data_IF_499819844448
#
_entry.id   IF_499819844448
#
_cell.length_a   1.000
_cell.length_b   1.000
_cell.length_c   1.000
_cell.angle_alpha   90.00
_cell.angle_beta   90.00
_cell.angle_gamma   90.00
#
_symmetry.space_group_name_H-M   'P 1'
#
loop_
_entity.id
_entity.type
_entity.pdbx_description
1 polymer ?
#
# COMPACT_ATOMS: atom_id res chain seq x y z
N UNK A 1 28.24 -31.82 -25.36
CA UNK A 1 27.16 -31.62 -24.73
C UNK A 1 26.39 -33.07 -24.68
N UNK A 2 26.37 -34.35 -23.59
CA UNK A 2 24.85 -35.17 -24.44
C UNK A 2 23.89 -34.93 -23.80
N UNK A 3 22.74 -35.55 -24.63
CA UNK A 3 21.38 -35.37 -24.02
C UNK A 3 20.94 -35.57 -22.27
N UNK A 4 22.02 -36.39 -22.29
CA UNK A 4 21.76 -36.82 -20.77
C UNK A 4 22.27 -35.76 -19.66
N UNK A 5 23.46 -35.17 -19.99
CA UNK A 5 23.61 -33.77 -19.29
C UNK A 5 23.16 -32.72 -18.89
N UNK A 6 22.39 -32.47 -20.20
CA UNK A 6 21.61 -31.37 -20.17
C UNK A 6 19.81 -31.47 -19.31
N UNK A 7 19.58 -32.56 -19.15
CA UNK A 7 18.30 -33.22 -18.66
C UNK A 7 18.61 -32.91 -16.78
N UNK A 8 20.23 -33.55 -16.70
CA UNK A 8 20.61 -34.01 -15.58
C UNK A 8 21.40 -32.15 -14.80
N UNK A 9 21.54 -31.36 -15.63
CA UNK A 9 21.80 -29.78 -15.25
C UNK A 9 20.34 -29.13 -15.07
N UNK A 10 19.04 -29.73 -15.80
CA UNK A 10 18.01 -28.74 -15.85
C UNK A 10 17.32 -29.26 -14.48
N UNK A 11 17.31 -30.09 -13.96
CA UNK A 11 16.97 -30.98 -13.01
C UNK A 11 17.15 -30.55 -11.91
N UNK A 12 19.04 -30.08 -12.07
CA UNK A 12 19.31 -29.88 -10.75
C UNK A 12 19.51 -27.88 -10.87
N UNK A 13 19.15 -27.46 -11.89
CA UNK A 13 18.83 -26.32 -11.64
C UNK A 13 17.32 -25.78 -10.93
N UNK A 14 16.29 -26.99 -11.77
CA UNK A 14 14.88 -27.02 -11.09
C UNK A 14 14.41 -26.99 -9.79
N UNK A 15 15.70 -28.27 -9.15
CA UNK A 15 15.74 -28.23 -7.40
C UNK A 15 16.70 -26.97 -6.84
N UNK A 16 17.54 -26.44 -7.58
CA UNK A 16 17.86 -25.20 -6.86
C UNK A 16 17.00 -24.14 -6.60
N UNK A 17 15.68 -23.49 -7.84
CA UNK A 17 14.78 -22.85 -7.91
C UNK A 17 13.84 -23.34 -6.86
N UNK A 18 13.63 -24.35 -6.53
CA UNK A 18 12.30 -25.04 -6.04
C UNK A 18 13.26 -24.91 -3.98
N UNK A 19 14.51 -25.60 -4.17
CA UNK A 19 15.08 -24.89 -2.81
C UNK A 19 14.90 -23.43 -2.37
N UNK A 20 15.68 -22.80 -3.63
CA UNK A 20 15.69 -20.98 -3.42
C UNK A 20 14.43 -20.72 -2.76
N UNK A 21 12.69 -20.71 -3.62
CA UNK A 21 11.78 -20.68 -3.33
C UNK A 21 11.15 -20.93 -2.01
N UNK A 22 11.17 -21.95 -1.44
CA UNK A 22 11.30 -22.72 -0.26
C UNK A 22 11.58 -21.95 1.37
N UNK A 23 13.43 -21.60 1.11
CA UNK A 23 13.89 -20.45 1.48
C UNK A 23 13.01 -19.47 1.83
N UNK A 24 12.35 -18.63 0.79
CA UNK A 24 11.74 -17.44 1.11
C UNK A 24 10.31 -17.77 1.45
N UNK A 25 9.66 -19.05 1.19
CA UNK A 25 8.38 -19.14 1.40
C UNK A 25 7.85 -19.30 2.92
N UNK A 26 8.94 -20.29 3.71
CA UNK A 26 9.16 -21.42 4.65
C UNK A 26 8.77 -20.47 5.85
N UNK A 27 9.66 -19.30 5.83
CA UNK A 27 9.76 -17.88 7.08
C UNK A 27 8.83 -16.94 6.44
N UNK A 28 8.36 -17.00 5.46
CA UNK A 28 6.90 -15.92 5.99
C UNK A 28 5.68 -16.78 6.20
N UNK A 29 6.10 -17.99 6.25
CA UNK A 29 4.88 -19.19 6.82
C UNK A 29 4.52 -19.07 8.21
N UNK A 30 6.15 -19.33 8.68
CA UNK A 30 6.32 -19.45 10.06
C UNK A 30 5.80 -18.30 10.83
N UNK A 31 5.95 -17.43 9.67
CA UNK A 31 6.24 -15.41 10.90
C UNK A 31 4.53 -15.61 10.80
N UNK A 32 3.37 -16.12 10.06
CA UNK A 32 2.35 -15.54 10.03
C UNK A 32 1.57 -16.78 10.80
N UNK A 33 2.04 -18.24 10.95
CA UNK A 33 1.74 -18.85 11.85
C UNK A 33 1.76 -18.57 13.23
N UNK A 34 3.38 -18.01 13.61
CA UNK A 34 3.41 -17.56 14.48
C UNK A 34 2.71 -16.03 15.25
N UNK A 35 2.15 -15.62 14.62
CA UNK A 35 0.97 -14.72 14.85
C UNK A 35 -0.15 -14.66 14.80
N UNK A 36 -0.99 -15.94 14.29
CA UNK A 36 -1.53 -16.63 14.54
C UNK A 36 -1.91 -17.37 15.84
N UNK A 37 -0.48 -17.63 16.51
CA UNK A 37 -0.71 -18.96 17.61
C UNK A 37 -0.64 -17.58 18.61
N UNK A 38 -0.08 -16.67 18.59
CA UNK A 38 -0.16 -15.79 19.78
C UNK A 38 -1.41 -14.56 20.03
N UNK A 39 -1.04 -14.62 18.60
CA UNK A 39 -2.35 -13.07 18.78
C UNK A 39 -3.98 -13.53 18.99
N UNK A 40 -4.66 -14.86 18.34
CA UNK A 40 -5.74 -14.83 18.55
C UNK A 40 -6.18 -15.21 19.85
N UNK A 41 -5.82 -15.33 21.29
CA UNK A 41 -6.38 -15.45 22.02
C UNK A 41 -6.66 -14.10 22.34
N UNK A 42 -5.74 -13.15 22.20
CA UNK A 42 -6.52 -11.43 22.44
C UNK A 42 -7.57 -11.09 21.60
N UNK A 43 -7.98 -11.97 21.02
CA UNK A 43 -9.19 -11.28 19.80
C UNK A 43 -10.65 -11.47 20.46
N UNK A 44 -11.12 -10.94 21.62
CA UNK A 44 -12.43 -10.67 22.07
C UNK A 44 -13.47 -9.38 21.42
N UNK A 45 -14.18 -9.40 21.83
CA UNK A 45 -15.30 -8.17 21.13
C UNK A 45 -14.60 -7.32 22.32
N UNK A 46 -13.84 -6.97 23.27
CA UNK A 46 -13.35 -5.76 23.91
C UNK A 46 -12.41 -5.05 23.21
N UNK A 47 -12.03 -5.99 22.62
CA UNK A 47 -10.83 -5.73 21.90
C UNK A 47 -11.25 -5.15 20.64
N UNK A 48 -12.18 -5.03 20.41
CA UNK A 48 -13.02 -4.31 18.59
C UNK A 48 -13.85 -3.12 19.17
N UNK A 49 -14.25 -2.90 20.62
CA UNK A 49 -14.99 -2.35 20.90
C UNK A 49 -14.34 -0.87 22.38
N UNK A 50 -13.27 -1.13 22.60
CA UNK A 50 -12.22 -0.40 23.73
C UNK A 50 -11.57 0.28 23.50
N UNK A 51 -11.11 1.20 23.83
CA UNK A 51 -9.67 2.02 23.89
C UNK A 51 -9.03 1.14 24.50
N UNK A 52 -7.30 1.96 23.94
CA UNK A 52 -6.42 1.45 25.44
C UNK A 52 -6.14 1.78 26.19
N UNK A 53 -6.36 0.48 27.47
CA UNK A 53 -6.34 1.35 28.90
C UNK A 53 -4.63 1.37 29.16
N UNK A 54 -4.28 1.85 30.33
CA UNK A 54 -3.25 2.11 30.88
C UNK A 54 -2.93 0.41 31.35
N UNK A 55 -1.50 0.04 31.53
CA UNK A 55 -1.21 -1.45 31.78
C UNK A 55 -1.42 -2.19 32.66
N UNK A 56 -1.87 -0.85 34.25
CA UNK A 56 -2.30 -1.42 35.24
C UNK A 56 -4.00 -1.90 34.64
N UNK A 57 -4.73 -1.35 34.05
CA UNK A 57 -5.56 -1.91 33.74
C UNK A 57 -6.13 -3.24 33.32
N UNK A 58 -4.90 -3.13 32.45
CA UNK A 58 -4.53 -4.74 31.64
C UNK A 58 -4.34 -5.88 32.59
N UNK A 59 -3.47 -5.46 33.61
CA UNK A 59 -2.75 -6.03 34.62
C UNK A 59 -4.34 -6.88 35.70
N UNK A 60 -4.81 -5.89 35.82
CA UNK A 60 -6.06 -5.82 36.50
C UNK A 60 -7.33 -6.83 35.99
N UNK A 61 -6.95 -7.17 34.41
CA UNK A 61 -8.18 -8.00 33.72
C UNK A 61 -9.05 -7.16 33.36
N UNK A 62 -9.19 -5.42 33.42
CA UNK A 62 -10.28 -4.71 32.99
C UNK A 62 -9.68 -4.78 31.07
N UNK A 63 -11.47 -4.20 30.80
CA UNK A 63 -11.04 -4.34 29.02
C UNK A 63 -10.52 -3.66 28.76
N UNK A 64 -9.76 -3.88 27.92
CA UNK A 64 -8.69 -2.75 26.87
C UNK A 64 -8.99 -3.24 25.44
N UNK A 65 -8.51 -2.39 24.60
CA UNK A 65 -8.97 -2.70 23.06
C UNK A 65 -8.28 -2.44 22.41
N UNK A 66 -8.10 -2.29 20.85
CA UNK A 66 -7.33 -1.36 19.54
C UNK A 66 -8.44 -0.22 18.63
N UNK A 67 -10.01 -0.46 19.19
CA UNK A 67 -10.37 0.30 18.36
C UNK A 67 -10.10 1.62 17.66
N UNK A 68 -9.53 2.15 18.13
CA UNK A 68 -9.24 3.72 18.28
C UNK A 68 -7.78 3.62 16.91
N UNK A 69 -6.82 2.83 17.10
CA UNK A 69 -5.78 2.27 16.44
C UNK A 69 -6.30 1.84 15.00
N UNK A 70 -7.43 0.98 15.02
CA UNK A 70 -8.09 0.37 14.07
C UNK A 70 -8.83 1.73 13.00
N UNK A 71 -9.89 2.32 13.42
CA UNK A 71 -10.16 3.00 12.66
C UNK A 71 -9.28 4.29 12.53
N UNK A 72 -8.37 4.81 13.55
CA UNK A 72 -7.00 5.66 12.78
C UNK A 72 -6.14 5.18 11.42
N UNK A 73 -6.01 4.02 11.47
CA UNK A 73 -5.54 3.15 10.68
C UNK A 73 -6.08 3.23 9.10
N UNK A 74 -7.77 3.24 8.86
CA UNK A 74 -8.62 3.38 8.05
C UNK A 74 -8.88 4.95 7.37
N UNK A 75 -8.82 5.26 8.74
CA UNK A 75 -9.24 6.99 7.90
C UNK A 75 -7.85 7.73 7.35
N UNK A 76 -7.05 7.00 8.02
CA UNK A 76 -5.57 7.90 7.24
C UNK A 76 -5.31 7.43 6.32
N UNK A 77 -5.23 6.00 6.20
CA UNK A 77 -4.85 5.37 4.99
C UNK A 77 -5.55 5.80 3.68
N UNK A 78 -7.10 5.84 3.96
CA UNK A 78 -8.18 6.23 3.11
C UNK A 78 -8.11 7.86 2.57
N UNK A 79 -7.12 8.56 2.96
CA UNK A 79 -7.28 10.34 2.72
C UNK A 79 -5.84 10.05 2.19
N UNK A 80 -4.86 9.34 2.68
CA UNK A 80 -3.17 9.20 2.01
C UNK A 80 -3.53 8.68 0.50
N UNK A 81 -4.46 7.57 0.43
CA UNK A 81 -4.72 7.09 -0.66
C UNK A 81 -5.85 8.32 -1.42
N UNK A 82 -6.72 8.98 -1.20
CA UNK A 82 -7.50 9.74 -2.15
C UNK A 82 -6.49 10.70 -2.23
N UNK A 83 -5.15 11.50 -1.76
CA UNK A 83 -4.40 12.05 -2.30
C UNK A 83 -3.26 12.06 -3.32
N UNK A 84 -2.94 10.47 -3.09
CA UNK A 84 -2.20 10.08 -3.63
C UNK A 84 -2.51 9.23 -4.93
N UNK A 85 -3.83 9.02 -5.35
CA UNK A 85 -3.74 8.26 -6.79
C UNK A 85 -3.87 9.60 -7.38
N UNK A 86 -4.56 10.56 -7.42
CA UNK A 86 -4.34 11.82 -8.86
C UNK A 86 -2.75 11.99 -9.07
N UNK A 87 -2.38 12.39 -7.97
CA UNK A 87 -1.08 13.15 -7.98
C UNK A 87 -0.22 11.82 -8.38
N UNK A 88 0.11 10.41 -8.55
CA UNK A 88 0.52 9.47 -9.11
C UNK A 88 0.31 9.11 -10.71
N UNK A 89 -0.94 8.97 -10.74
CA UNK A 89 -1.64 8.88 -12.19
C UNK A 89 -0.93 9.87 -13.05
N UNK A 90 -1.35 11.19 -12.58
CA UNK A 90 -0.85 12.42 -13.20
C UNK A 90 1.13 12.29 -13.72
N UNK A 91 1.53 12.20 -12.73
CA UNK A 91 2.72 11.75 -12.71
C UNK A 91 3.44 10.43 -13.47
N UNK A 92 2.74 9.32 -13.52
CA UNK A 92 2.46 8.37 -14.39
C UNK A 92 2.37 8.82 -16.03
N UNK A 93 1.30 9.24 -16.09
CA UNK A 93 1.01 10.18 -17.26
C UNK A 93 1.89 10.85 -18.13
N UNK A 94 2.60 11.68 -17.35
CA UNK A 94 3.61 12.61 -17.56
C UNK A 94 4.85 12.17 -18.16
N UNK A 95 5.05 11.36 -17.56
CA UNK A 95 6.53 10.19 -17.99
C UNK A 95 6.19 9.09 -18.72
N UNK A 96 5.03 8.70 -19.56
CA UNK A 96 4.60 8.02 -20.03
C UNK A 96 4.11 8.72 -21.58
N UNK A 97 3.29 9.51 -21.55
CA UNK A 97 2.34 9.83 -22.45
C UNK A 97 3.26 11.20 -23.39
N UNK A 98 4.13 12.07 -22.23
CA UNK A 98 4.75 13.30 -22.86
C UNK A 98 6.23 13.06 -22.45
N UNK A 99 6.59 11.88 -23.14
CA UNK A 99 8.21 11.62 -22.86
C UNK A 99 9.60 12.78 -23.17
N UNK A 100 8.83 13.61 -23.90
CA UNK A 100 9.84 14.76 -24.76
C UNK A 100 9.42 15.67 -24.16
N UNK A 101 8.86 15.97 -22.84
CA UNK A 101 8.23 17.27 -22.24
C UNK A 101 9.85 17.95 -21.34
N UNK A 102 10.12 18.77 -20.98
CA UNK A 102 10.91 18.82 -20.13
C UNK A 102 11.17 18.32 -19.41
N UNK A 103 9.74 18.66 -18.33
CA UNK A 103 9.58 18.35 -17.14
C UNK A 103 9.93 16.78 -16.99
N UNK A 104 9.62 15.55 -18.01
CA UNK A 104 9.40 14.73 -17.89
C UNK A 104 10.80 13.69 -17.18
N UNK A 105 11.94 13.90 -17.78
CA UNK A 105 13.27 13.71 -17.25
C UNK A 105 13.43 13.89 -15.60
N UNK A 106 12.78 15.49 -14.88
CA UNK A 106 12.78 15.94 -13.43
C UNK A 106 11.91 14.97 -12.86
N UNK A 107 10.90 14.45 -13.62
CA UNK A 107 9.39 14.00 -13.16
C UNK A 107 10.54 12.31 -12.19
N UNK A 108 10.74 12.27 -13.74
CA UNK A 108 11.31 10.71 -13.22
C UNK A 108 12.38 10.69 -12.54
N UNK A 109 13.41 11.35 -12.48
CA UNK A 109 14.30 11.31 -10.92
C UNK A 109 13.87 11.45 -10.04
N UNK A 110 12.92 12.33 -9.64
CA UNK A 110 12.19 12.57 -8.37
C UNK A 110 11.41 11.71 -8.07
N UNK A 111 10.64 11.01 -8.65
CA UNK A 111 10.05 9.64 -8.55
C UNK A 111 11.04 8.46 -8.24
N UNK A 112 12.37 8.49 -9.16
CA UNK A 112 12.75 7.23 -8.89
C UNK A 112 13.60 7.89 -7.50
N UNK A 113 14.12 8.76 -7.29
CA UNK A 113 14.60 9.10 -5.84
C UNK A 113 13.75 8.54 -4.38
N UNK A 114 12.44 9.45 -4.49
CA UNK A 114 11.37 9.03 -3.63
C UNK A 114 11.69 7.66 -3.59
N UNK A 115 11.46 6.49 -4.35
CA UNK A 115 11.37 4.96 -4.14
C UNK A 115 12.51 4.56 -3.55
N UNK A 116 13.23 5.34 -3.63
CA UNK A 116 14.84 4.59 -2.65
C UNK A 116 14.92 4.75 -2.01
N UNK A 117 14.17 6.29 -1.53
CA UNK A 117 14.53 6.78 0.37
C UNK A 117 13.80 5.92 1.15
N UNK A 118 14.11 5.65 2.36
CA UNK A 118 13.48 5.35 3.58
C UNK A 118 12.32 6.11 3.71
N UNK A 119 10.85 5.20 4.53
CA UNK A 119 10.11 5.92 4.53
C UNK A 119 10.30 6.70 5.51
N UNK A 120 11.35 6.82 6.95
CA UNK A 120 11.24 7.47 7.68
C UNK A 120 11.38 8.61 7.02
N UNK A 121 12.23 8.99 5.97
CA UNK A 121 12.74 10.28 5.50
C UNK A 121 10.99 10.80 4.62
N UNK A 122 10.27 9.86 4.12
CA UNK A 122 8.83 10.47 4.22
C UNK A 122 8.49 11.26 5.17
N UNK A 123 8.22 10.64 6.47
CA UNK A 123 8.02 11.05 7.51
C UNK A 123 8.43 12.48 7.79
N UNK A 124 9.71 12.27 7.58
CA UNK A 124 10.33 13.82 8.52
C UNK A 124 10.06 15.02 6.85
N UNK A 125 10.07 14.62 6.05
CA UNK A 125 9.48 15.61 5.32
C UNK A 125 8.03 16.22 5.23
N UNK A 126 7.24 15.14 5.59
CA UNK A 126 5.95 15.58 6.30
C UNK A 126 5.48 16.22 7.51
N UNK A 127 6.47 15.89 7.90
CA UNK A 127 6.52 16.57 8.99
C UNK A 127 7.41 17.88 9.01
N UNK A 128 8.13 18.71 8.39
CA UNK A 128 8.73 19.85 8.00
C UNK A 128 7.87 20.67 7.13
N UNK A 129 7.12 20.05 6.49
CA UNK A 129 5.87 20.75 5.62
C UNK A 129 4.63 21.04 6.27
N UNK A 130 3.77 20.07 7.08
CA UNK A 130 2.98 19.86 7.61
C UNK A 130 3.13 20.66 9.03
N UNK A 131 3.48 19.66 9.97
CA UNK A 131 3.45 19.90 11.50
C UNK A 131 4.23 20.82 12.22
N UNK A 132 5.54 21.25 11.11
CA UNK A 132 6.20 22.43 11.83
C UNK A 132 5.05 23.72 11.78
N UNK A 133 4.42 23.77 10.17
CA UNK A 133 3.36 24.70 9.71
C UNK A 133 2.46 24.66 10.27
N UNK A 134 1.50 23.86 11.06
CA UNK A 134 0.46 23.68 11.19
C UNK A 134 0.32 24.13 12.74
N UNK A 135 1.83 23.47 13.39
CA UNK A 135 1.82 24.08 14.96
C UNK A 135 1.65 22.85 15.78
N UNK A 136 1.15 21.35 15.04
CA UNK A 136 1.18 20.32 15.75
C UNK A 136 1.18 18.91 14.89
N UNK A 137 1.10 17.55 15.90
CA UNK A 137 1.04 16.74 14.84
C UNK A 137 -0.40 16.12 14.69
N UNK A 138 -1.11 15.82 13.56
CA UNK A 138 -1.78 15.47 13.12
C UNK A 138 -2.51 14.55 12.47
N UNK A 139 -3.80 13.62 11.96
CA UNK A 139 -3.74 12.23 11.14
C UNK A 139 -3.92 12.97 9.81
N UNK A 140 -3.81 14.37 9.92
CA UNK A 140 -3.57 15.24 8.75
C UNK A 140 -2.33 15.24 7.87
N UNK A 141 -1.16 15.26 9.03
CA UNK A 141 0.00 15.32 8.41
C UNK A 141 0.61 13.79 8.07
N UNK A 142 0.18 13.05 8.99
CA UNK A 142 0.08 11.15 8.53
C UNK A 142 -0.44 10.80 7.34
N UNK A 143 -1.75 11.62 7.00
CA UNK A 143 -1.87 10.63 5.75
C UNK A 143 -1.22 11.82 4.43
N UNK A 144 -0.28 12.93 4.71
CA UNK A 144 0.41 13.59 3.36
C UNK A 144 1.63 12.59 3.91
N UNK A 145 2.21 11.83 4.64
CA UNK A 145 3.85 11.34 4.53
C UNK A 145 3.42 10.10 4.60
N UNK A 146 2.29 9.00 4.47
CA UNK A 146 1.63 8.21 4.07
C UNK A 146 1.58 8.42 2.26
N UNK A 147 0.54 9.18 1.53
CA UNK A 147 0.85 9.83 0.32
C UNK A 147 2.34 9.68 -0.26
N UNK A 148 3.36 10.66 0.22
CA UNK A 148 4.56 10.52 -0.27
C UNK A 148 5.05 8.84 -0.61
N UNK A 149 4.81 7.94 0.14
CA UNK A 149 5.24 6.65 0.26
C UNK A 149 4.28 5.89 -1.21
N UNK A 150 2.88 6.29 -1.01
CA UNK A 150 1.91 5.46 -2.04
C UNK A 150 2.40 6.07 -3.42
N UNK A 151 2.76 7.24 -3.61
CA UNK A 151 2.48 8.74 -5.17
C UNK A 151 3.97 8.07 -5.95
N UNK A 152 4.62 7.70 -5.49
CA UNK A 152 6.00 7.24 -6.36
C UNK A 152 5.80 5.58 -7.19
N UNK A 153 5.64 4.80 -6.17
CA UNK A 153 4.48 3.83 -6.56
C UNK A 153 3.69 3.40 -7.58
N UNK A 154 2.66 4.43 -7.30
CA UNK A 154 1.81 4.63 -8.29
C UNK A 154 2.17 5.03 -9.61
N UNK A 155 2.57 6.00 -9.48
CA UNK A 155 3.50 6.81 -10.73
C UNK A 155 4.31 5.55 -11.59
N UNK A 156 5.32 5.42 -10.94
CA UNK A 156 5.98 4.06 -11.61
C UNK A 156 5.03 3.05 -12.35
N UNK A 157 4.25 2.68 -11.52
CA UNK A 157 3.09 1.12 -12.10
C UNK A 157 2.37 1.69 -12.73
N UNK A 158 1.72 3.01 -13.38
CA UNK A 158 1.28 4.04 -14.20
C UNK A 158 1.91 4.02 -15.31
N UNK A 159 3.08 4.83 -15.50
CA UNK A 159 4.18 4.61 -16.48
C UNK A 159 4.20 3.30 -16.95
N UNK A 160 4.69 2.20 -16.49
CA UNK A 160 4.73 0.55 -16.87
C UNK A 160 3.62 0.21 -17.88
N UNK A 161 2.83 0.59 -16.91
CA UNK A 161 1.06 0.24 -17.19
C UNK A 161 0.85 0.70 -18.60
N UNK A 162 1.31 1.87 -18.73
CA UNK A 162 1.00 2.78 -20.17
C UNK A 162 1.88 2.40 -21.00
N UNK A 163 3.07 1.90 -21.01
CA UNK A 163 4.46 1.90 -21.92
C UNK A 163 3.98 0.62 -22.58
N UNK A 164 3.25 -0.67 -21.88
CA UNK A 164 2.73 -1.80 -22.10
C UNK A 164 1.19 -2.33 -22.98
N UNK A 165 0.38 -0.76 -22.84
CA UNK A 165 -0.66 -0.47 -23.74
C UNK A 165 -0.19 -0.26 -25.21
N UNK A 166 -0.89 -1.33 -26.33
CA UNK A 166 -0.77 -1.31 -27.26
C UNK A 166 -1.01 -0.03 -28.29
N UNK A 167 0.45 0.67 -29.11
CA UNK A 167 0.57 1.70 -29.33
C UNK A 167 -0.44 1.87 -30.74
N UNK A 168 -0.91 1.06 -31.42
CA UNK A 168 -2.49 1.37 -32.19
C UNK A 168 -3.69 1.82 -31.32
N UNK A 169 -3.71 1.83 -30.32
CA UNK A 169 -4.67 2.70 -29.71
C UNK A 169 -4.38 4.09 -29.46
N UNK A 170 -3.26 4.45 -29.88
CA UNK A 170 -3.16 6.13 -30.15
C UNK A 170 -2.70 6.12 -31.31
N UNK A 171 -2.28 5.41 -32.60
CA UNK A 171 -2.44 5.84 -33.41
C UNK A 171 -3.88 6.01 -34.23
N UNK A 172 -4.75 5.10 -33.73
CA UNK A 172 -6.02 5.17 -34.11
C UNK A 172 -6.98 6.73 -33.69
N UNK A 173 -6.39 6.85 -32.22
CA UNK A 173 -7.25 8.08 -31.81
C UNK A 173 -6.42 9.33 -32.73
N UNK A 174 -5.22 9.28 -32.80
CA UNK A 174 -4.73 10.68 -33.61
C UNK A 174 -5.04 10.52 -35.01
N UNK A 175 -5.25 9.49 -35.91
CA UNK A 175 -5.86 9.59 -36.94
C UNK A 175 -7.18 9.80 -37.26
N UNK A 176 -7.77 9.69 -36.70
CA UNK A 176 -9.10 10.45 -36.22
C UNK A 176 -9.31 12.29 -35.71
N UNK A 177 -8.26 12.28 -35.70
CA UNK A 177 -7.75 14.11 -35.36
C UNK A 177 -8.21 14.56 -33.46
N UNK A 178 -8.23 13.39 -33.26
CA UNK A 178 -8.56 13.67 -31.67
C UNK A 178 -7.12 14.38 -31.26
N UNK A 179 -7.20 15.56 -30.19
CA UNK A 179 -5.42 15.67 -29.49
C UNK A 179 -4.79 14.56 -28.62
N UNK A 180 -3.89 15.03 -28.11
CA UNK A 180 -2.85 13.61 -27.63
C UNK A 180 -3.90 13.96 -26.15
N UNK A 181 -4.24 14.21 -25.43
CA UNK A 181 -4.45 14.29 -24.39
C UNK A 181 -6.05 13.72 -24.19
N UNK A 182 -6.59 14.10 -25.14
CA UNK A 182 -7.85 12.96 -25.47
C UNK A 182 -7.88 11.86 -26.04
N UNK A 183 -7.00 11.44 -26.55
CA UNK A 183 -6.64 10.30 -26.70
C UNK A 183 -6.04 9.48 -25.58
N UNK A 184 -5.31 9.61 -24.64
CA UNK A 184 -4.39 9.51 -23.61
C UNK A 184 -6.10 9.30 -22.54
N UNK A 185 -6.87 10.35 -21.94
CA UNK A 185 -7.77 10.02 -21.17
C UNK A 185 -8.69 9.33 -21.76
N UNK A 186 -9.23 9.31 -23.36
CA UNK A 186 -10.26 8.53 -23.42
C UNK A 186 -10.36 6.83 -24.05
N UNK A 187 -8.94 6.62 -24.61
CA UNK A 187 -8.76 5.51 -25.21
C UNK A 187 -7.40 4.53 -24.40
N UNK A 188 -6.45 5.08 -23.71
CA UNK A 188 -5.00 4.84 -23.49
C UNK A 188 -5.49 4.53 -22.04
N UNK A 189 -5.79 5.57 -21.38
CA UNK A 189 -6.20 5.46 -19.51
C UNK A 189 -6.80 4.17 -19.68
N UNK A 190 -8.42 4.16 -19.64
CA UNK A 190 -9.16 3.14 -19.87
C UNK A 190 -8.70 2.01 -20.29
N UNK A 191 -8.22 1.51 -21.41
CA UNK A 191 -7.49 0.14 -21.63
C UNK A 191 -6.61 0.13 -20.21
N UNK A 192 -5.92 0.93 -19.91
CA UNK A 192 -4.88 0.75 -18.92
C UNK A 192 -5.31 0.90 -17.07
N UNK A 193 -6.75 0.88 -17.01
CA UNK A 193 -7.42 0.58 -16.26
C UNK A 193 -6.93 0.15 -15.02
N UNK A 194 -6.90 -1.85 -15.37
CA UNK A 194 -6.81 -2.96 -14.50
C UNK A 194 -5.55 -2.90 -13.88
N UNK A 195 -4.73 -2.56 -15.02
CA UNK A 195 -2.73 -2.66 -14.32
C UNK A 195 -2.74 -1.31 -13.59
N UNK A 196 -3.45 -0.14 -13.91
CA UNK A 196 -3.55 1.27 -12.93
C UNK A 196 -3.49 0.63 -11.23
N UNK A 197 -5.00 0.35 -11.18
CA UNK A 197 -6.11 -0.08 -10.20
C UNK A 197 -4.81 -1.49 -9.01
N UNK A 198 -4.25 -2.38 -10.06
CA UNK A 198 -3.39 -3.46 -9.50
C UNK A 198 -1.83 -2.25 -8.51
N UNK A 199 -1.46 -1.61 -9.65
CA UNK A 199 -0.15 -0.70 -9.04
C UNK A 199 -0.75 0.42 -7.58
N UNK A 200 -2.20 0.90 -7.57
CA UNK A 200 -3.06 1.64 -6.64
C UNK A 200 -2.70 0.75 -5.29
N UNK A 201 -3.48 -0.83 -5.17
CA UNK A 201 -3.50 -1.43 -4.70
C UNK A 201 -2.07 -1.84 -3.82
N UNK A 202 -0.75 -1.99 -4.91
CA UNK A 202 0.16 -2.93 -3.82
C UNK A 202 1.07 -1.52 -3.44
N UNK A 203 0.69 -0.10 -3.79
CA UNK A 203 0.97 0.80 -3.11
C UNK A 203 0.04 1.01 -1.79
N UNK A 204 -1.09 1.12 -1.81
CA UNK A 204 -1.89 0.64 -0.16
C UNK A 204 -1.49 -0.29 0.50
N UNK A 205 -0.98 -1.45 -0.02
CA UNK A 205 -0.59 -2.69 0.69
C UNK A 205 0.91 -2.38 1.87
N UNK A 206 1.72 -1.50 0.63
CA UNK A 206 2.59 -1.00 1.30
C UNK A 206 2.42 0.07 2.77
N UNK A 207 1.98 1.25 2.06
CA UNK A 207 2.57 2.05 3.30
C UNK A 207 0.82 1.94 4.75
N UNK A 208 -0.21 0.83 4.08
CA UNK A 208 -0.95 0.33 5.16
C UNK A 208 -0.20 -0.32 6.42
N UNK A 209 0.92 -0.76 5.87
CA UNK A 209 2.01 -1.34 7.10
C UNK A 209 3.06 -0.77 7.40
N UNK A 210 3.30 1.17 7.15
CA UNK A 210 4.33 1.67 7.72
C UNK A 210 4.11 2.26 8.71
N UNK A 211 5.25 2.34 9.75
CA UNK A 211 5.12 2.84 10.83
C UNK A 211 5.88 4.18 11.17
N UNK A 212 6.93 3.99 10.72
CA UNK A 212 7.80 5.00 10.66
C UNK A 212 7.60 6.57 10.38
N UNK A 213 7.03 6.86 9.07
CA UNK A 213 6.55 7.75 8.86
C UNK A 213 5.35 8.57 9.88
N UNK A 214 4.89 7.73 10.29
CA UNK A 214 3.31 8.14 11.03
C UNK A 214 4.01 9.07 12.48
N UNK A 215 5.09 8.23 12.99
CA UNK A 215 5.32 7.98 14.34
C UNK A 215 6.04 9.99 14.17
N UNK A 216 6.73 10.47 13.55
CA UNK A 216 6.81 11.77 13.07
C UNK A 216 5.80 12.62 12.81
N UNK A 217 4.77 12.48 12.60
CA UNK A 217 3.38 12.90 11.66
C UNK A 217 2.13 12.63 12.51
N UNK A 218 1.64 11.46 12.63
CA UNK A 218 0.58 11.30 13.56
C UNK A 218 1.00 10.96 14.80
N UNK A 219 1.69 11.04 15.12
CA UNK A 219 2.15 10.64 17.25
C UNK A 219 1.77 9.71 17.51
N UNK A 220 0.58 9.40 16.97
CA UNK A 220 -0.44 8.10 17.80
C UNK A 220 -1.31 9.16 18.86
N UNK A 221 -2.53 8.25 19.71
CA UNK A 221 -3.30 8.65 20.98
C UNK A 221 -3.98 7.55 21.26
N UNK A 222 -4.05 6.98 22.65
CA UNK A 222 -4.27 6.24 23.24
C UNK A 222 -6.09 6.97 23.15
N UNK A 223 -6.73 7.60 22.73
CA UNK A 223 -8.38 7.65 22.35
C UNK A 223 -8.70 7.86 21.15
N UNK A 224 -9.72 7.22 20.89
CA UNK A 224 -10.62 7.50 19.75
C UNK A 224 -10.78 8.92 19.13
N UNK A 225 -10.30 9.44 18.37
CA UNK A 225 -10.55 11.01 17.58
C UNK A 225 -10.60 10.13 16.26
N UNK A 226 -11.84 11.36 15.53
CA UNK A 226 -11.95 11.45 14.12
C UNK A 226 -11.37 13.35 13.88
N UNK A 227 -10.99 13.98 14.30
CA UNK A 227 -10.65 15.32 14.46
C UNK A 227 -9.17 14.75 13.65
N UNK A 228 -9.32 15.11 12.32
CA UNK A 228 -8.00 14.93 11.57
C UNK A 228 -6.92 15.87 11.50
N UNK A 229 -7.34 17.24 12.84
CA UNK A 229 -6.37 18.17 13.00
C UNK A 229 -5.55 17.94 14.32
N UNK A 230 -6.06 16.48 15.01
CA UNK A 230 -5.42 16.20 15.76
C UNK A 230 -4.60 15.15 15.65
N UNK A 231 -3.50 14.58 17.02
CA UNK A 231 -2.68 13.17 16.93
C UNK A 231 -3.92 11.81 16.68
N UNK A 232 -3.99 11.23 15.85
CA UNK A 232 -4.58 9.89 15.41
C UNK A 232 -3.49 8.45 15.52
N UNK A 233 -4.13 7.57 16.01
CA UNK A 233 -3.33 6.53 16.51
C UNK A 233 -3.57 5.15 14.90
N UNK A 234 -2.33 4.73 14.52
CA UNK A 234 -2.33 3.89 13.90
C UNK A 234 -2.48 2.46 13.87
N UNK A 235 -2.64 1.33 13.43
CA UNK A 235 -2.12 -0.45 13.89
C UNK A 235 -0.89 -0.59 13.62
N UNK A 236 -0.04 -0.34 12.80
CA UNK A 236 1.46 -0.04 12.68
C UNK A 236 2.14 0.87 13.61
N UNK A 237 1.92 1.58 13.91
CA UNK A 237 2.50 2.34 14.74
C UNK A 237 2.11 2.04 16.01
N UNK A 238 1.00 1.51 16.81
CA UNK A 238 0.45 0.61 18.10
C UNK A 238 1.35 -0.14 17.99
N UNK A 239 1.56 -1.33 16.96
CA UNK A 239 2.40 -2.18 17.31
C UNK A 239 3.50 -1.93 17.62
N UNK A 240 4.07 -1.43 16.57
CA UNK A 240 5.72 -1.27 17.42
C UNK A 240 5.48 -0.49 18.50
N UNK A 241 4.59 0.14 19.25
CA UNK A 241 4.74 0.66 20.70
C UNK A 241 4.64 -0.13 21.56
N UNK A 242 3.86 -1.34 21.66
CA UNK A 242 3.69 -2.49 22.29
C UNK A 242 4.55 -3.48 22.13
N UNK A 243 5.12 -3.80 21.26
CA UNK A 243 6.42 -4.21 20.98
C UNK A 243 7.54 -4.42 21.67
N UNK A 244 7.46 -2.96 22.04
CA UNK A 244 9.09 -2.77 23.01
C UNK A 244 8.52 -2.28 24.18
N UNK A 245 7.05 -2.42 24.45
CA UNK A 245 6.64 -2.95 25.95
C UNK A 245 7.22 -3.49 26.83
N UNK A 246 7.67 -3.25 28.16
CA UNK A 246 8.13 -4.17 29.38
C UNK A 246 6.65 -5.03 29.29
N UNK A 247 5.61 -4.64 29.59
CA UNK A 247 4.22 -5.42 30.04
C UNK A 247 4.05 -6.63 28.70
N UNK A 248 3.69 -7.77 29.47
CA UNK A 248 3.40 -9.18 28.85
C UNK A 248 1.84 -8.81 28.48
N UNK A 249 0.82 -8.19 29.08
CA UNK A 249 -0.51 -8.33 28.29
C UNK A 249 -0.25 -7.30 27.09
N UNK A 250 0.48 -5.95 26.80
CA UNK A 250 0.71 -5.40 25.98
C UNK A 250 1.30 -6.33 24.54
N UNK A 251 2.06 -6.95 25.21
CA UNK A 251 2.48 -7.88 23.62
C UNK A 251 1.30 -8.83 23.21
N UNK A 252 0.58 -9.30 23.99
CA UNK A 252 0.04 -10.39 23.23
C UNK A 252 -1.90 -9.14 22.78
N UNK A 253 -1.67 -8.22 23.32
CA UNK A 253 -2.68 -7.16 22.27
C UNK A 253 -1.69 -7.31 20.93
N UNK A 254 -0.64 -6.58 21.06
CA UNK A 254 0.35 -6.55 20.14
C UNK A 254 -0.05 -7.46 18.57
N UNK A 255 0.29 -9.10 18.95
CA UNK A 255 -0.19 -10.02 18.26
C UNK A 255 -1.24 -9.80 17.76
N UNK A 256 -2.38 -9.66 18.28
CA UNK A 256 -4.17 -9.53 18.59
C UNK A 256 -3.88 -8.10 17.16
N UNK A 257 -3.02 -7.25 17.85
CA UNK A 257 -3.52 -5.87 16.24
C UNK A 257 -2.47 -6.63 14.96
N UNK A 258 -1.43 -7.58 15.27
CA UNK A 258 -0.96 -7.62 14.08
C UNK A 258 -1.81 -9.10 13.40
N UNK A 259 -2.57 -9.52 13.76
CA UNK A 259 -3.52 -10.64 12.98
C UNK A 259 -4.48 -9.54 11.86
N UNK A 260 -4.93 -8.29 12.99
CA UNK A 260 -6.02 -7.55 12.19
C UNK A 260 -5.30 -6.39 11.31
N UNK A 261 -4.22 -6.16 11.34
CA UNK A 261 -3.39 -5.77 10.76
C UNK A 261 -3.12 -6.15 8.69
N UNK A 262 -2.49 -7.76 9.60
CA UNK A 262 -2.93 -8.86 8.32
C UNK A 262 -4.42 -9.44 7.49
N UNK A 263 -5.45 -9.27 8.21
CA UNK A 263 -6.34 -9.15 7.95
C UNK A 263 -7.13 -7.94 6.87
N UNK A 264 -6.79 -6.85 7.38
CA UNK A 264 -7.05 -5.57 6.73
C UNK A 264 -6.65 -5.74 4.92
N UNK A 265 -4.79 -5.97 5.49
CA UNK A 265 -4.20 -5.54 4.58
C UNK A 265 -4.64 -7.08 3.04
N UNK A 266 -4.70 -8.36 3.79
CA UNK A 266 -5.60 -9.06 2.62
C UNK A 266 -6.80 -9.04 2.06
N UNK A 267 -7.56 -8.76 3.27
CA UNK A 267 -9.19 -8.31 2.41
C UNK A 267 -9.22 -7.11 1.85
N UNK A 268 -8.32 -6.41 1.89
CA UNK A 268 -8.12 -5.23 0.97
C UNK A 268 -7.44 -5.66 -0.83
N UNK A 269 -6.59 -6.19 -0.24
CA UNK A 269 -5.75 -6.74 -1.33
C UNK A 269 -6.47 -8.11 -2.50
N UNK A 270 -7.78 -8.73 -1.70
CA UNK A 270 -8.53 -9.36 -1.86
C UNK A 270 -9.56 -9.10 -2.84
N UNK A 271 -10.17 -8.35 -2.49
CA UNK A 271 -11.20 -7.56 -2.92
C UNK A 271 -10.56 -6.60 -4.00
N UNK A 272 -9.69 -6.27 -4.01
CA UNK A 272 -8.94 -5.01 -5.18
C UNK A 272 -8.79 -6.12 -6.31
N UNK A 273 -8.07 -7.27 -6.30
CA UNK A 273 -8.27 -8.36 -7.09
C UNK A 273 -9.44 -8.50 -7.98
N UNK A 274 -10.21 -9.24 -6.88
CA UNK A 274 -11.82 -9.31 -7.57
C UNK A 274 -11.98 -8.03 -8.45
N UNK A 275 -12.22 -7.19 -8.36
CA UNK A 275 -13.12 -6.03 -9.00
C UNK A 275 -11.50 -5.59 -10.01
N UNK A 276 -10.26 -5.76 -9.49
CA UNK A 276 -9.76 -6.04 -11.27
C UNK A 276 -9.79 -7.23 -12.26
N UNK A 277 -10.05 -8.51 -11.55
CA UNK A 277 -10.87 -9.37 -12.80
C UNK A 277 -12.04 -9.68 -13.14
N UNK A 278 -12.77 -8.25 -12.21
CA UNK A 278 -14.12 -7.83 -13.40
C UNK A 278 -13.80 -6.82 -14.27
N UNK A 279 -13.10 -5.88 -14.17
CA UNK A 279 -12.47 -4.75 -15.37
C UNK A 279 -12.17 -5.22 -16.29
N UNK A 280 -10.96 -6.41 -16.32
CA UNK A 280 -10.83 -7.51 -17.55
C UNK A 280 -11.86 -8.01 -18.04
N UNK A 281 -12.35 -8.49 -17.51
CA UNK A 281 -13.58 -9.35 -18.18
C UNK A 281 -14.78 -8.45 -19.10
N UNK A 282 -15.23 -7.52 -18.17
CA UNK A 282 -15.72 -6.35 -19.19
C UNK A 282 -15.16 -5.89 -20.49
N UNK A 283 -14.05 -5.30 -20.67
CA UNK A 283 -12.93 -5.15 -21.37
C UNK A 283 -12.87 -6.16 -22.79
N UNK A 284 -13.05 -7.10 -22.50
CA UNK A 284 -13.02 -8.64 -23.32
C UNK A 284 -14.37 -8.64 -24.20
N UNK A 285 -15.00 -8.41 -23.19
CA UNK A 285 -16.78 -8.65 -23.28
C UNK A 285 -17.54 -7.83 -24.73
N UNK A 286 -16.41 -6.24 -24.24
CA UNK A 286 -17.21 -5.31 -25.04
C UNK A 286 -16.30 -5.41 -26.76
N UNK A 287 -14.99 -6.34 -26.38
CA UNK A 287 -14.20 -6.23 -27.60
C UNK A 287 -14.83 -7.26 -28.71
N UNK A 288 -15.36 -8.56 -28.18
CA UNK A 288 -16.04 -9.75 -28.67
C UNK A 288 -17.62 -9.09 -29.71
N UNK A 289 -18.16 -7.79 -28.52
CA UNK A 289 -19.20 -8.05 -28.98
C UNK A 289 -19.65 -6.75 -30.07
N UNK A 290 -18.48 -6.47 -30.49
CA UNK A 290 -18.45 -5.15 -31.58
C UNK A 290 -17.90 -5.87 -32.50
N UNK A 291 -17.40 -7.36 -32.60
CA UNK A 291 -16.78 -7.88 -33.75
C UNK A 291 -17.87 -8.76 -34.57
N UNK A 292 -18.79 -8.98 -33.74
CA UNK A 292 -20.32 -9.85 -34.44
C UNK A 292 -21.45 -8.90 -35.07
#
# INVERSE_FOLDING_TARGET
>A
MTLKARYARDRAIEGLIILLTLIVVVPLFIIILYVIINGITALNWEFFTQELGSPSRAMQGRPTGLIHSIIGTVVIDLIALAMAVPFGIATGIMMSEYPEHPLSPITRLMTSTLNGMPAVLMGLLAFALVVKNTGGFSALAGSVALAFVMVPIIARSTESVLQITPWSLREVGLSLGLPRWKVTMSLVLPAARPGIFTGILIAFARAAGEAAPLMLTSFGNNYLTLDLTKPMDTLPQRLYSLAISPYREWHSMGWGGAIILLLFVMTTFIVGRIVVQRMETRLTRNSTQNIS
#
